data_IF_142270734332
#
_entry.id   IF_142270734332
#
_cell.length_a   1.000
_cell.length_b   1.000
_cell.length_c   1.000
_cell.angle_alpha   90.00
_cell.angle_beta   90.00
_cell.angle_gamma   90.00
#
_symmetry.space_group_name_H-M   'P 1'
#
loop_
_entity.id
_entity.type
_entity.pdbx_description
1 polymer ?
#
# COMPACT_ATOMS: atom_id res chain seq x y z
N UNK A 1 -41.14 31.20 -64.72
CA UNK A 1 -40.56 29.58 -64.12
C UNK A 1 -39.69 29.75 -63.85
N UNK A 2 -39.09 30.23 -62.12
CA UNK A 2 -37.81 29.71 -62.15
C UNK A 2 -38.04 29.54 -60.31
N UNK A 3 -37.24 28.49 -60.21
CA UNK A 3 -36.97 28.44 -58.72
C UNK A 3 -37.65 26.97 -58.30
N UNK A 4 -36.33 26.61 -58.07
CA UNK A 4 -36.11 25.16 -56.91
C UNK A 4 -35.11 23.93 -57.16
N UNK A 5 -34.22 23.74 -57.21
CA UNK A 5 -33.24 23.02 -57.08
C UNK A 5 -32.19 23.06 -56.26
N UNK A 6 -32.84 23.77 -54.78
CA UNK A 6 -31.41 23.65 -53.89
C UNK A 6 -31.73 22.36 -52.53
N UNK A 7 -33.30 21.92 -52.59
CA UNK A 7 -33.57 21.21 -51.32
C UNK A 7 -33.16 19.64 -51.31
N UNK A 8 -32.82 18.85 -52.30
CA UNK A 8 -32.34 17.81 -52.69
C UNK A 8 -30.83 17.46 -52.31
N UNK A 9 -29.82 18.83 -52.51
CA UNK A 9 -28.56 18.00 -52.35
C UNK A 9 -28.11 18.29 -50.61
N UNK A 10 -29.17 19.11 -49.77
CA UNK A 10 -28.71 18.93 -48.30
C UNK A 10 -29.20 17.87 -47.33
N UNK A 11 -30.37 17.22 -47.81
CA UNK A 11 -31.24 15.73 -47.66
C UNK A 11 -29.26 14.93 -47.26
N UNK A 12 -28.74 14.62 -48.42
CA UNK A 12 -27.95 13.75 -48.52
C UNK A 12 -26.50 14.29 -47.54
N UNK A 13 -25.87 14.85 -47.36
CA UNK A 13 -25.02 15.51 -46.84
C UNK A 13 -25.24 15.46 -45.21
N UNK A 14 -26.56 15.68 -44.53
CA UNK A 14 -27.07 15.56 -43.03
C UNK A 14 -26.87 14.10 -42.84
N UNK A 15 -27.15 13.13 -43.47
CA UNK A 15 -27.86 11.81 -43.30
C UNK A 15 -25.84 11.20 -43.08
N UNK A 16 -24.97 11.44 -43.96
CA UNK A 16 -23.66 11.42 -43.18
C UNK A 16 -22.96 11.63 -42.36
N UNK A 17 -23.27 12.90 -42.27
CA UNK A 17 -22.93 13.75 -41.17
C UNK A 17 -23.74 12.99 -39.17
N UNK A 18 -24.94 12.69 -39.78
CA UNK A 18 -25.72 12.20 -38.07
C UNK A 18 -24.84 10.86 -38.50
N UNK A 19 -24.21 9.54 -39.38
CA UNK A 19 -24.68 8.43 -39.27
C UNK A 19 -23.08 8.46 -38.18
N UNK A 20 -21.73 9.46 -38.87
CA UNK A 20 -20.03 9.56 -38.26
C UNK A 20 -20.61 10.19 -36.90
N UNK A 21 -21.75 10.58 -36.58
CA UNK A 21 -21.71 11.19 -34.87
C UNK A 21 -22.68 9.92 -34.29
N UNK A 22 -23.41 9.31 -34.66
CA UNK A 22 -24.21 8.11 -34.03
C UNK A 22 -23.18 7.01 -34.24
N UNK A 23 -22.24 6.78 -34.96
CA UNK A 23 -20.88 5.63 -34.91
C UNK A 23 -20.21 6.11 -33.95
N UNK A 24 -19.65 7.66 -33.56
CA UNK A 24 -18.66 8.00 -32.47
C UNK A 24 -19.28 8.02 -31.12
N UNK A 25 -21.16 8.03 -30.77
CA UNK A 25 -21.45 8.31 -29.73
C UNK A 25 -21.25 6.44 -29.63
N UNK A 26 -21.74 5.62 -30.26
CA UNK A 26 -21.63 4.18 -30.06
C UNK A 26 -20.37 3.54 -29.80
N UNK A 27 -19.44 3.56 -29.89
CA UNK A 27 -18.24 3.60 -30.15
C UNK A 27 -17.74 4.20 -28.72
N UNK A 28 -18.26 5.36 -28.30
CA UNK A 28 -17.95 6.28 -27.60
C UNK A 28 -18.46 5.37 -25.98
N UNK A 29 -20.03 5.30 -25.93
CA UNK A 29 -20.69 4.02 -25.48
C UNK A 29 -20.42 2.61 -24.76
N UNK A 30 -19.60 2.22 -25.62
CA UNK A 30 -19.31 1.01 -25.75
C UNK A 30 -17.78 1.09 -25.37
N UNK A 31 -16.62 1.96 -24.90
CA UNK A 31 -15.48 2.50 -24.68
C UNK A 31 -16.12 2.45 -23.48
N UNK A 32 -17.16 3.29 -22.92
CA UNK A 32 -17.48 3.66 -21.21
C UNK A 32 -18.06 3.02 -20.56
N UNK A 33 -18.54 1.62 -21.29
CA UNK A 33 -19.17 0.69 -21.15
C UNK A 33 -18.30 -0.27 -21.04
N UNK A 34 -17.35 -0.48 -21.91
CA UNK A 34 -15.67 -1.70 -21.43
C UNK A 34 -14.99 -0.79 -20.38
N UNK A 35 -15.12 0.11 -19.89
CA UNK A 35 -14.49 0.97 -18.13
C UNK A 35 -15.26 0.13 -17.10
N UNK A 36 -17.01 0.29 -17.39
CA UNK A 36 -17.90 0.10 -16.43
C UNK A 36 -17.93 -1.34 -16.29
N UNK A 37 -17.89 -2.50 -17.32
CA UNK A 37 -17.75 -3.81 -17.47
C UNK A 37 -15.93 -4.26 -16.35
N UNK A 38 -14.98 -2.83 -16.55
CA UNK A 38 -13.72 -3.69 -15.77
C UNK A 38 -13.95 -3.59 -14.34
N UNK A 39 -14.67 -2.41 -14.04
CA UNK A 39 -15.42 -2.30 -12.61
C UNK A 39 -15.98 -3.39 -12.07
N UNK A 40 -17.10 -4.21 -12.57
CA UNK A 40 -17.65 -5.58 -12.80
C UNK A 40 -16.81 -6.14 -12.81
N UNK A 41 -15.33 -6.84 -12.27
CA UNK A 41 -14.63 -7.56 -11.84
C UNK A 41 -15.28 -8.43 -10.53
N UNK A 42 -15.94 -10.17 -10.76
CA UNK A 42 -16.32 -10.38 -9.41
C UNK A 42 -14.86 -10.50 -8.27
N UNK A 43 -14.14 -10.17 -8.89
CA UNK A 43 -12.65 -10.34 -8.12
C UNK A 43 -12.63 -9.14 -7.17
N UNK A 44 -12.80 -7.67 -7.68
CA UNK A 44 -12.65 -6.57 -7.02
C UNK A 44 -14.06 -6.51 -5.96
N UNK A 45 -15.13 -6.79 -5.72
CA UNK A 45 -16.07 -6.87 -4.90
C UNK A 45 -15.49 -7.93 -3.94
N UNK A 46 -14.94 -9.07 -4.53
CA UNK A 46 -14.59 -10.40 -3.62
C UNK A 46 -13.23 -9.70 -2.63
N UNK A 47 -12.89 -8.39 -2.93
CA UNK A 47 -11.31 -8.12 -2.09
C UNK A 47 -11.98 -6.84 -1.67
N UNK A 48 -13.22 -5.91 -2.18
CA UNK A 48 -13.83 -4.67 -1.27
C UNK A 48 -14.46 -5.63 0.11
N UNK A 49 -15.24 -7.03 -0.15
CA UNK A 49 -15.31 -8.13 0.81
C UNK A 49 -14.33 -7.99 2.40
N UNK A 50 -13.36 -8.69 1.22
CA UNK A 50 -11.82 -9.50 1.76
C UNK A 50 -11.50 -8.21 2.67
N UNK A 51 -11.17 -7.14 2.11
CA UNK A 51 -10.43 -6.25 2.90
C UNK A 51 -10.91 -5.13 3.82
N UNK A 52 -12.62 -5.26 3.44
CA UNK A 52 -13.55 -4.33 5.29
C UNK A 52 -13.66 -5.38 5.88
N UNK A 53 -13.90 -7.09 6.16
CA UNK A 53 -13.62 -7.79 6.82
C UNK A 53 -12.43 -8.09 7.89
N UNK A 54 -10.82 -7.97 6.93
CA UNK A 54 -9.95 -7.43 7.42
C UNK A 54 -9.63 -6.29 8.27
N UNK A 55 -10.21 -5.28 7.73
CA UNK A 55 -10.25 -3.81 8.39
C UNK A 55 -10.97 -4.56 9.63
N UNK A 56 -12.17 -4.65 9.91
CA UNK A 56 -13.38 -5.01 10.81
C UNK A 56 -12.64 -5.57 12.09
N UNK A 57 -11.47 -7.34 11.56
CA UNK A 57 -10.25 -8.32 12.42
C UNK A 57 -9.52 -7.06 13.15
N UNK A 58 -9.10 -6.10 12.33
CA UNK A 58 -7.88 -5.38 12.99
C UNK A 58 -8.43 -4.55 13.88
N UNK A 59 -9.72 -3.53 13.65
CA UNK A 59 -10.51 -3.12 14.43
C UNK A 59 -10.90 -3.47 15.71
N UNK A 60 -11.44 -4.78 15.79
CA UNK A 60 -11.73 -6.12 16.73
C UNK A 60 -10.28 -6.19 17.80
N UNK A 61 -9.13 -6.67 16.59
CA UNK A 61 -7.86 -6.86 17.87
C UNK A 61 -7.53 -5.67 18.22
N UNK A 62 -7.49 -4.93 17.56
CA UNK A 62 -6.95 -3.45 18.10
C UNK A 62 -7.96 -3.30 19.17
N UNK A 63 -9.20 -3.11 19.58
CA UNK A 63 -9.59 -2.64 20.52
C UNK A 63 -10.48 -3.60 21.81
N UNK A 64 -9.71 -5.21 21.31
CA UNK A 64 -9.77 -6.43 22.07
C UNK A 64 -8.09 -6.05 23.22
N UNK A 65 -7.69 -5.56 22.01
CA UNK A 65 -5.52 -5.22 22.96
C UNK A 65 -6.05 -4.16 23.39
N UNK A 66 -6.86 -2.85 23.45
CA UNK A 66 -7.15 -2.18 24.10
C UNK A 66 -7.43 -1.58 25.23
N UNK A 67 -8.34 -2.78 25.36
CA UNK A 67 -9.43 -3.06 26.29
C UNK A 67 -8.43 -4.16 27.60
N UNK A 68 -8.04 -4.99 27.13
CA UNK A 68 -6.87 -6.15 27.60
C UNK A 68 -5.82 -5.18 28.10
N UNK A 69 -5.64 -3.88 27.28
CA UNK A 69 -4.41 -2.92 27.95
C UNK A 69 -4.77 -2.08 28.76
N UNK A 70 -5.77 -1.47 28.95
CA UNK A 70 -6.95 -0.52 29.37
C UNK A 70 -6.65 -1.19 31.27
N UNK A 71 -7.05 -2.21 31.40
CA UNK A 71 -7.54 -3.14 32.40
C UNK A 71 -5.71 -3.80 33.19
N UNK A 72 -5.20 -3.17 32.27
CA UNK A 72 -3.66 -3.78 32.79
C UNK A 72 -2.49 -2.81 33.39
N UNK A 73 -2.91 -1.13 32.69
CA UNK A 73 -2.27 -0.17 32.66
C UNK A 73 -2.50 0.05 34.23
N UNK A 74 -3.74 -0.31 34.50
CA UNK A 74 -4.09 0.06 36.03
C UNK A 74 -3.30 -0.65 36.81
N UNK A 75 -2.53 -1.45 36.94
CA UNK A 75 -1.97 -2.43 37.45
C UNK A 75 -0.64 -3.12 37.24
N UNK A 76 0.21 -2.77 36.10
CA UNK A 76 1.50 -3.16 35.47
C UNK A 76 2.91 -2.16 34.94
N UNK A 77 3.72 -2.08 35.63
CA UNK A 77 5.09 -0.86 34.88
C UNK A 77 5.06 -0.66 33.17
N UNK A 78 4.99 0.30 33.04
CA UNK A 78 4.89 0.76 31.52
C UNK A 78 6.55 0.17 30.56
N UNK A 79 7.15 -0.76 31.21
CA UNK A 79 8.08 -1.69 30.55
C UNK A 79 7.25 -2.60 29.93
N UNK A 80 6.09 -3.18 30.48
CA UNK A 80 5.90 -4.49 30.29
C UNK A 80 4.72 -4.58 28.98
N UNK A 81 3.94 -2.80 28.69
CA UNK A 81 3.39 -2.60 27.76
C UNK A 81 3.76 -2.24 26.49
N UNK A 82 5.06 -1.80 26.64
CA UNK A 82 5.95 -1.42 25.17
C UNK A 82 5.86 -3.02 24.63
N UNK A 83 6.96 -3.90 25.49
CA UNK A 83 7.01 -5.21 24.75
C UNK A 83 5.48 -5.38 24.24
N UNK A 84 4.64 -5.76 24.63
CA UNK A 84 3.44 -6.18 23.68
C UNK A 84 3.19 -5.47 22.63
N UNK A 85 3.05 -4.15 22.97
CA UNK A 85 3.07 -3.36 21.58
C UNK A 85 4.29 -3.72 20.60
N UNK A 86 5.40 -3.35 21.09
CA UNK A 86 6.20 -4.17 18.91
C UNK A 86 5.86 -5.46 19.31
N UNK A 87 5.10 -6.77 19.93
CA UNK A 87 4.83 -7.62 19.95
C UNK A 87 4.01 -7.93 18.65
N UNK A 88 2.73 -6.75 18.84
CA UNK A 88 1.79 -6.19 18.24
C UNK A 88 2.14 -5.86 16.57
N UNK A 89 3.61 -4.83 16.56
CA UNK A 89 3.70 -4.39 15.83
C UNK A 89 4.47 -5.07 14.25
N UNK A 90 5.07 -6.62 15.17
CA UNK A 90 5.23 -7.69 14.00
C UNK A 90 4.21 -8.79 13.31
N UNK A 91 3.02 -8.35 14.21
CA UNK A 91 1.85 -9.63 13.55
C UNK A 91 0.95 -8.75 13.12
N UNK A 92 1.00 -7.00 12.86
CA UNK A 92 0.68 -5.90 11.83
C UNK A 92 1.58 -5.86 10.64
N UNK A 93 2.61 -6.31 11.14
CA UNK A 93 3.62 -5.69 9.69
C UNK A 93 3.76 -7.48 8.87
N UNK A 94 3.65 -8.66 9.60
CA UNK A 94 3.67 -10.00 9.42
C UNK A 94 2.24 -10.00 8.31
N UNK A 95 1.22 -9.98 8.63
CA UNK A 95 0.14 -9.35 7.82
C UNK A 95 -0.25 -8.65 6.43
N UNK A 96 0.31 -7.14 7.10
CA UNK A 96 0.52 -6.25 6.22
C UNK A 96 1.14 -6.52 4.65
N UNK A 97 2.45 -7.09 5.36
CA UNK A 97 3.58 -7.81 3.70
C UNK A 97 2.53 -8.85 2.82
N UNK A 98 1.55 -9.24 3.58
CA UNK A 98 0.76 -10.35 2.94
C UNK A 98 -0.16 -10.03 2.03
N UNK A 99 -1.10 -8.74 2.95
CA UNK A 99 -2.16 -8.36 2.18
C UNK A 99 -1.68 -7.19 1.16
N UNK A 100 -0.67 -6.45 0.86
CA UNK A 100 -0.20 -5.56 0.17
C UNK A 100 0.30 -6.29 -1.20
N UNK A 101 0.79 -7.67 -0.85
CA UNK A 101 1.32 -8.29 -1.79
C UNK A 101 0.43 -8.65 -2.58
N UNK A 102 -0.82 -9.39 -2.08
CA UNK A 102 -2.05 -9.82 -2.67
C UNK A 102 -2.67 -8.65 -3.30
N UNK A 103 -2.99 -7.65 -3.05
CA UNK A 103 -3.62 -6.34 -3.68
C UNK A 103 -2.23 -5.72 -5.05
N UNK A 104 -1.41 -6.05 -4.86
CA UNK A 104 -0.01 -5.62 -6.06
C UNK A 104 -0.25 -6.81 -7.08
N UNK A 105 -0.60 -8.00 -6.44
CA UNK A 105 -0.81 -8.75 -7.51
C UNK A 105 -2.04 -8.76 -8.21
N UNK A 106 -3.01 -8.97 -7.61
CA UNK A 106 -4.42 -8.38 -7.92
C UNK A 106 -4.80 -7.37 -9.20
N UNK A 107 -4.19 -6.19 -8.40
CA UNK A 107 -4.18 -5.18 -9.57
C UNK A 107 -3.22 -4.96 -10.15
N UNK A 108 -2.08 -6.12 -10.65
CA UNK A 108 -0.73 -6.25 -11.65
C UNK A 108 0.10 -4.33 -11.33
N UNK A 109 -0.06 -4.08 -10.14
CA UNK A 109 0.76 -2.41 -9.90
C UNK A 109 2.07 -2.46 -10.02
N UNK A 110 2.72 -4.24 -10.17
CA UNK A 110 4.07 -4.22 -10.39
C UNK A 110 4.34 -4.86 -12.00
N UNK A 111 4.92 -4.57 -12.65
CA UNK A 111 5.66 -5.27 -13.87
C UNK A 111 6.04 -7.30 -13.79
N UNK A 112 6.58 -7.00 -12.68
CA UNK A 112 6.86 -8.45 -12.00
C UNK A 112 6.18 -8.91 -11.10
N UNK A 113 5.71 -10.09 -10.67
CA UNK A 113 5.49 -10.13 -9.77
C UNK A 113 6.55 -10.99 -8.53
N UNK A 114 6.20 -10.31 -7.25
CA UNK A 114 7.21 -10.79 -6.27
C UNK A 114 6.60 -11.38 -5.47
N UNK A 115 5.44 -12.45 -5.48
CA UNK A 115 4.40 -12.83 -4.62
C UNK A 115 4.72 -13.76 -4.21
N UNK A 116 5.16 -14.98 -4.32
CA UNK A 116 5.74 -15.58 -3.64
C UNK A 116 7.01 -15.54 -2.67
N UNK A 117 7.89 -14.84 -2.84
CA UNK A 117 8.98 -14.33 -2.03
C UNK A 117 8.31 -13.43 -1.29
N UNK A 118 7.46 -12.52 -0.68
CA UNK A 118 7.28 -11.40 -0.19
C UNK A 118 6.21 -11.88 0.45
N UNK A 119 5.23 -13.18 0.43
CA UNK A 119 4.40 -14.32 0.97
C UNK A 119 4.88 -14.93 1.82
N UNK A 120 5.67 -15.59 1.57
CA UNK A 120 7.03 -15.97 2.14
C UNK A 120 7.29 -15.34 3.39
N UNK A 121 7.95 -13.64 2.99
CA UNK A 121 8.49 -13.13 4.19
C UNK A 121 7.30 -12.87 4.91
N UNK A 122 6.60 -12.52 4.78
CA UNK A 122 4.85 -12.23 5.37
C UNK A 122 4.77 -13.87 6.75
N UNK A 123 4.61 -14.82 6.15
CA UNK A 123 4.92 -15.94 6.62
C UNK A 123 5.85 -16.35 7.69
N UNK A 124 6.95 -16.18 7.21
CA UNK A 124 8.22 -15.75 8.28
C UNK A 124 8.28 -14.81 9.29
N UNK A 125 7.48 -13.81 8.94
CA UNK A 125 7.07 -13.06 9.95
C UNK A 125 6.74 -13.28 11.17
N UNK A 126 5.39 -14.14 10.48
CA UNK A 126 4.35 -14.41 11.05
C UNK A 126 4.84 -15.29 12.89
N UNK A 127 5.29 -16.22 11.93
CA UNK A 127 6.28 -17.50 12.31
C UNK A 127 7.09 -16.81 13.46
N UNK A 128 7.79 -15.30 13.23
CA UNK A 128 8.33 -14.95 14.32
C UNK A 128 7.99 -14.31 15.41
N UNK A 129 6.80 -14.37 15.18
CA UNK A 129 5.53 -13.84 16.36
C UNK A 129 5.10 -14.74 17.24
N UNK A 130 4.68 -15.77 16.46
CA UNK A 130 4.64 -17.04 17.29
C UNK A 130 5.67 -17.84 18.45
N UNK A 131 6.82 -18.10 17.53
CA UNK A 131 7.88 -18.01 17.98
C UNK A 131 8.41 -16.55 19.78
N UNK A 132 8.30 -15.57 19.29
CA UNK A 132 8.27 -14.23 20.31
C UNK A 132 6.91 -14.80 21.31
N UNK A 133 6.38 -15.32 21.04
CA UNK A 133 5.37 -15.71 22.16
C UNK A 133 5.28 -16.33 23.29
N UNK A 134 6.17 -17.51 22.66
CA UNK A 134 6.68 -18.42 23.78
C UNK A 134 8.03 -18.45 24.64
N UNK A 135 8.65 -17.94 23.86
CA UNK A 135 10.69 -17.55 24.11
C UNK A 135 10.64 -15.85 24.70
N UNK A 136 10.54 -16.41 26.35
CA UNK A 136 10.77 -15.36 27.11
C UNK A 136 11.71 -14.03 26.73
N UNK A 137 12.79 -14.73 26.35
CA UNK A 137 14.51 -14.13 26.02
C UNK A 137 13.78 -13.07 24.82
N UNK A 138 13.57 -13.67 23.81
CA UNK A 138 12.90 -12.96 22.63
C UNK A 138 12.26 -11.90 22.96
N UNK A 139 11.10 -12.12 23.52
CA UNK A 139 9.79 -11.13 24.11
C UNK A 139 10.54 -9.55 24.88
N UNK A 140 11.73 -10.72 25.98
CA UNK A 140 11.98 -8.96 26.64
C UNK A 140 13.26 -8.15 25.83
N UNK A 141 13.36 -9.01 24.71
CA UNK A 141 14.07 -8.04 24.02
C UNK A 141 13.46 -7.36 22.26
N UNK A 142 12.43 -7.56 22.43
CA UNK A 142 11.76 -7.49 21.09
C UNK A 142 11.54 -6.11 20.22
N UNK A 143 11.46 -5.21 21.28
CA UNK A 143 11.62 -3.67 21.57
C UNK A 143 13.03 -3.42 20.51
N UNK A 144 14.09 -3.83 21.12
CA UNK A 144 15.66 -3.58 20.03
C UNK A 144 15.71 -4.36 18.86
N UNK A 145 15.29 -6.24 18.76
CA UNK A 145 15.04 -6.46 17.49
C UNK A 145 14.28 -5.97 16.70
N UNK A 146 12.99 -5.37 17.13
CA UNK A 146 11.96 -5.12 16.05
C UNK A 146 12.75 -3.47 15.80
N UNK A 147 13.38 -2.73 16.27
CA UNK A 147 13.84 -1.88 15.64
C UNK A 147 14.92 -1.78 15.01
N UNK A 148 16.00 -2.64 15.24
CA UNK A 148 17.06 -3.25 14.17
C UNK A 148 16.59 -3.77 12.84
N UNK A 149 15.48 -4.22 13.59
CA UNK A 149 14.80 -5.02 11.26
C UNK A 149 14.37 -3.62 10.75
N UNK A 150 13.32 -2.70 11.51
CA UNK A 150 12.92 -1.93 11.22
C UNK A 150 13.85 -0.92 10.12
N UNK A 151 15.06 -0.81 10.79
CA UNK A 151 16.77 0.01 9.84
C UNK A 151 16.95 -0.90 8.67
N UNK A 152 16.92 -1.88 8.78
CA UNK A 152 17.68 -2.71 7.49
C UNK A 152 16.07 -3.02 6.77
N UNK A 153 15.30 -3.17 7.37
CA UNK A 153 14.23 -2.60 6.27
C UNK A 153 13.96 -1.57 5.48
N UNK A 154 14.18 -0.32 6.48
CA UNK A 154 14.10 1.00 5.69
C UNK A 154 15.41 1.43 4.34
N UNK A 155 16.54 0.57 5.39
CA UNK A 155 17.31 0.63 4.38
C UNK A 155 17.22 -0.24 2.67
N UNK A 156 16.79 -1.24 2.76
CA UNK A 156 15.81 -2.21 1.48
C UNK A 156 15.64 -1.36 0.94
N UNK A 157 14.30 -0.37 1.41
CA UNK A 157 13.18 0.15 0.96
C UNK A 157 13.80 1.42 -0.14
N UNK A 158 14.96 2.19 0.72
CA UNK A 158 16.16 2.96 -0.07
C UNK A 158 16.64 2.78 -0.98
N UNK A 159 17.08 1.43 -1.01
CA UNK A 159 17.65 1.07 -2.32
C UNK A 159 17.06 0.68 -3.44
N UNK A 160 15.97 -0.03 -3.29
CA UNK A 160 14.75 -0.39 -4.04
C UNK A 160 14.22 1.25 -4.74
N UNK A 161 14.50 2.35 -4.50
CA UNK A 161 13.82 3.37 -4.40
C UNK A 161 14.90 3.76 -5.69
N UNK A 162 16.10 3.77 -5.29
CA UNK A 162 17.47 4.35 -6.44
C UNK A 162 17.63 3.36 -7.53
N UNK A 163 17.43 2.14 -6.96
CA UNK A 163 17.59 0.90 -8.36
C UNK A 163 16.58 0.60 -9.01
N UNK A 164 15.30 0.78 -8.65
CA UNK A 164 14.05 0.72 -9.27
C UNK A 164 12.98 1.56 -9.45
N UNK A 165 13.49 2.29 -10.49
CA UNK A 165 13.23 3.64 -11.06
C UNK A 165 11.58 3.56 -11.80
N UNK A 166 10.74 2.03 -11.98
CA UNK A 166 10.00 2.10 -12.58
C UNK A 166 8.60 1.64 -11.26
N UNK A 167 9.25 1.20 -10.18
CA UNK A 167 7.89 0.63 -9.13
C UNK A 167 7.54 1.69 -8.39
N UNK A 168 6.53 2.26 -8.16
CA UNK A 168 6.20 3.37 -7.36
C UNK A 168 5.84 2.68 -5.91
N UNK A 169 5.81 1.60 -5.72
CA UNK A 169 5.85 0.96 -4.35
C UNK A 169 6.65 1.01 -3.31
N UNK A 170 7.90 1.21 -3.20
CA UNK A 170 8.86 1.50 -2.59
C UNK A 170 8.80 2.84 -2.29
N UNK A 171 8.04 3.86 -2.77
CA UNK A 171 7.81 5.00 -2.68
C UNK A 171 6.81 5.07 -1.45
N UNK A 172 5.97 4.56 -1.67
CA UNK A 172 4.76 4.54 -0.88
C UNK A 172 4.93 3.44 0.69
N UNK A 173 5.71 2.84 0.41
CA UNK A 173 6.18 2.42 1.38
C UNK A 173 7.29 3.17 2.30
N UNK A 174 7.71 4.24 1.75
CA UNK A 174 9.24 4.54 2.42
C UNK A 174 8.03 5.91 2.83
N UNK A 175 7.29 6.36 2.90
CA UNK A 175 6.34 7.49 3.08
C UNK A 175 5.54 6.53 4.47
N UNK A 176 5.04 5.31 4.24
CA UNK A 176 4.25 4.89 5.18
C UNK A 176 5.10 4.56 6.52
N UNK A 177 6.43 4.24 5.81
CA UNK A 177 7.02 3.36 6.99
C UNK A 177 7.74 4.71 7.67
N UNK A 178 7.99 5.88 7.18
CA UNK A 178 7.99 6.88 7.56
C UNK A 178 7.07 7.46 8.92
N UNK A 179 5.98 7.80 8.23
CA UNK A 179 4.86 8.34 9.19
C UNK A 179 4.98 7.40 10.52
N UNK A 180 5.13 5.81 10.51
CA UNK A 180 5.01 4.89 11.61
C UNK A 180 6.09 5.07 12.10
N UNK A 181 7.08 5.55 11.74
CA UNK A 181 8.73 5.35 12.50
C UNK A 181 8.62 6.55 13.77
N UNK A 182 7.87 7.28 14.16
CA UNK A 182 7.30 7.78 15.63
C UNK A 182 6.82 7.14 16.42
N UNK A 183 5.90 6.14 16.05
CA UNK A 183 5.80 5.01 16.80
C UNK A 183 6.82 3.92 17.09
N UNK A 184 7.26 3.22 15.89
CA UNK A 184 7.95 2.28 16.19
C UNK A 184 9.35 2.74 16.84
N UNK A 185 9.74 4.17 16.78
CA UNK A 185 11.58 4.70 17.40
C UNK A 185 11.16 5.22 18.98
N UNK A 186 10.68 4.59 19.58
CA UNK A 186 10.24 5.50 21.31
C UNK A 186 11.07 5.90 21.81
N UNK A 187 12.39 5.42 21.59
CA UNK A 187 13.35 6.51 21.97
C UNK A 187 13.66 7.52 21.57
N UNK A 188 13.62 8.80 21.53
CA UNK A 188 13.42 9.89 21.03
C UNK A 188 14.81 10.75 20.19
N UNK A 189 16.13 9.96 20.51
CA UNK A 189 17.43 10.42 20.44
C UNK A 189 17.38 9.60 19.28
N UNK A 190 16.77 8.47 19.07
CA UNK A 190 17.13 7.29 17.86
C UNK A 190 15.77 7.87 16.46
N UNK A 191 15.13 8.37 17.02
CA UNK A 191 14.14 8.70 16.11
C UNK A 191 14.67 9.84 15.29
N UNK A 192 14.94 11.25 16.34
CA UNK A 192 15.68 12.13 15.19
C UNK A 192 16.96 11.43 14.44
N UNK A 193 17.58 10.84 15.21
CA UNK A 193 18.59 10.23 14.31
C UNK A 193 18.17 9.51 13.35
N UNK A 194 17.49 8.96 13.08
CA UNK A 194 16.38 8.57 11.94
C UNK A 194 16.06 9.71 10.95
N UNK A 195 15.12 10.89 11.47
CA UNK A 195 14.98 11.70 11.13
C UNK A 195 16.30 12.49 9.73
N UNK A 196 17.45 12.92 10.84
CA UNK A 196 18.08 13.29 10.32
C UNK A 196 18.59 12.51 8.87
N UNK A 197 18.76 11.28 8.90
CA UNK A 197 19.14 10.28 8.01
C UNK A 197 18.11 10.00 6.96
N UNK A 198 16.99 10.11 7.28
CA UNK A 198 15.86 10.59 6.25
C UNK A 198 16.14 11.92 5.23
N UNK A 199 16.27 13.01 5.81
CA UNK A 199 16.72 14.39 5.02
C UNK A 199 17.98 14.22 4.46
N UNK A 200 19.14 13.77 4.96
CA UNK A 200 20.54 13.26 4.34
C UNK A 200 20.05 12.55 2.92
N UNK A 201 19.31 11.29 2.90
CA UNK A 201 18.74 10.72 1.78
C UNK A 201 17.85 11.41 1.13
N UNK A 202 16.92 12.26 0.94
CA UNK A 202 16.73 12.85 0.51
C UNK A 202 17.55 14.10 -0.49
N UNK A 203 18.13 14.77 0.11
CA UNK A 203 19.35 15.75 -0.57
C UNK A 203 19.80 15.07 -1.01
N UNK A 204 20.32 13.75 -0.90
CA UNK A 204 21.69 13.58 -1.80
C UNK A 204 20.49 12.53 -2.87
N UNK A 205 19.48 11.98 -2.99
CA UNK A 205 18.72 11.68 -3.63
C UNK A 205 18.48 12.86 -5.17
N UNK A 206 17.76 14.38 -4.44
CA UNK A 206 18.17 15.41 -5.04
C UNK A 206 19.63 15.67 -5.67
N UNK A 207 20.16 16.03 -5.53
CA UNK A 207 21.20 16.47 -5.65
C UNK A 207 22.53 15.49 -6.96
N UNK A 208 21.94 14.42 -6.45
CA UNK A 208 22.34 12.97 -7.46
C UNK A 208 21.98 13.03 -8.73
N UNK A 209 20.62 13.42 -8.69
CA UNK A 209 19.40 13.00 -9.67
C UNK A 209 19.51 11.51 -9.80
N UNK A 210 19.14 10.53 -8.38
CA UNK A 210 19.69 9.07 -8.17
C UNK A 210 17.88 8.83 -8.57
N UNK A 211 16.88 9.57 -8.55
CA UNK A 211 15.60 9.55 -9.07
C UNK A 211 15.21 9.91 -10.19
N UNK A 212 15.15 9.20 -11.17
CA UNK A 212 14.67 9.72 -12.79
C UNK A 212 13.17 10.58 -12.45
N UNK A 213 13.82 11.71 -12.55
CA UNK A 213 12.15 12.41 -12.63
C UNK A 213 11.95 12.71 -13.75
N UNK A 214 10.70 11.84 -14.52
CA UNK A 214 10.75 11.67 -15.60
C UNK A 214 10.33 12.90 -16.36
N UNK A 215 11.23 13.41 -17.57
CA UNK A 215 11.47 14.43 -18.29
C UNK A 215 10.05 14.43 -19.74
#
# INVERSE_FOLDING_TARGET
MVENYSFFNLLVSGITCSGNTLKSIMTNWYVFNSDIIFYNNPKFIVLGFSLLGFLGLLVYQFFRIKAKIGNFIEKKKEAETAGREYQLYILFFGIAVIVIEIINEIFKIRPKSLLVVNVSIGFSVLVAYVITDKVKWLRDKIQYIFIFCFFIYISYVCYNIVFLAEDVVPIIVFLISFFFSYNILKPIKIYWFFVALVFIFLFSTVTFQLIPLKS
#
